data_IF_648680846862
#
_entry.id   IF_648680846862
#
_cell.length_a   1.000
_cell.length_b   1.000
_cell.length_c   1.000
_cell.angle_alpha   90.00
_cell.angle_beta   90.00
_cell.angle_gamma   90.00
#
_symmetry.space_group_name_H-M   'P 1'
#
loop_
_entity.id
_entity.type
_entity.pdbx_description
1 polymer ?
#
# COMPACT_ATOMS: atom_id res chain seq x y z
N UNK A 1 30.99 -4.13 4.47
CA UNK A 1 30.51 -3.07 4.54
C UNK A 1 30.70 -2.28 3.09
N UNK A 2 31.81 -2.69 2.11
CA UNK A 2 31.22 -2.50 0.65
C UNK A 2 29.88 -3.05 0.02
N UNK A 3 30.18 -4.63 0.25
CA UNK A 3 28.69 -4.96 -0.27
C UNK A 3 28.01 -4.83 -0.03
N UNK A 4 27.45 -4.20 1.12
CA UNK A 4 26.42 -3.70 2.03
C UNK A 4 25.72 -2.28 1.06
N UNK A 5 26.89 -1.60 1.05
CA UNK A 5 26.95 -0.31 0.20
C UNK A 5 26.30 -0.38 -1.26
N UNK A 6 27.11 -1.83 -2.13
CA UNK A 6 26.47 -2.07 -3.29
C UNK A 6 25.16 -2.74 -3.39
N UNK A 7 24.74 -3.11 -2.22
CA UNK A 7 23.23 -3.53 -2.34
C UNK A 7 22.28 -2.77 -1.98
N UNK A 8 22.57 -1.47 -1.23
CA UNK A 8 21.64 -0.30 -1.27
C UNK A 8 21.81 0.43 -2.65
N UNK A 9 22.98 0.62 -3.14
CA UNK A 9 23.01 1.08 -4.36
C UNK A 9 22.59 0.52 -5.63
N UNK A 10 22.35 -0.49 -5.45
CA UNK A 10 22.14 -1.59 -6.40
C UNK A 10 20.81 -1.78 -6.43
N UNK A 11 20.13 -2.18 -5.45
CA UNK A 11 18.89 -2.12 -5.08
C UNK A 11 18.15 -0.40 -5.46
N UNK A 12 18.93 0.18 -4.94
CA UNK A 12 17.86 1.09 -5.11
C UNK A 12 17.83 1.90 -6.20
N UNK A 13 18.76 1.66 -7.43
CA UNK A 13 18.63 1.74 -8.92
C UNK A 13 17.84 1.04 -9.77
N UNK A 14 17.65 -0.28 -9.03
CA UNK A 14 16.54 -1.62 -9.24
C UNK A 14 14.86 -0.86 -9.22
N UNK A 15 15.07 -0.70 -7.87
CA UNK A 15 13.65 0.25 -7.38
C UNK A 15 13.02 1.10 -8.29
N UNK A 16 14.16 1.93 -8.69
CA UNK A 16 13.62 3.32 -9.68
C UNK A 16 13.85 2.94 -10.89
N UNK A 17 14.54 2.00 -11.42
CA UNK A 17 14.22 1.76 -12.84
C UNK A 17 13.04 0.41 -12.56
N UNK A 18 12.66 0.29 -11.81
CA UNK A 18 11.41 -1.03 -12.03
C UNK A 18 10.23 -0.13 -11.68
N UNK A 19 10.17 0.79 -10.91
CA UNK A 19 8.64 1.71 -11.03
C UNK A 19 8.57 2.53 -12.19
N UNK A 20 9.72 3.23 -13.23
CA UNK A 20 9.93 3.68 -14.34
C UNK A 20 8.74 3.07 -15.11
N UNK A 21 9.54 1.58 -15.29
CA UNK A 21 9.03 0.68 -16.20
C UNK A 21 7.12 0.11 -15.85
N UNK A 22 7.50 -0.12 -14.02
CA UNK A 22 6.04 -0.43 -14.11
C UNK A 22 4.70 0.73 -13.98
N UNK A 23 5.22 1.59 -14.26
CA UNK A 23 4.10 2.81 -14.07
C UNK A 23 3.97 2.93 -15.83
N UNK A 24 4.78 2.96 -16.68
CA UNK A 24 4.82 2.98 -17.83
C UNK A 24 3.96 1.78 -18.52
N UNK A 25 4.17 0.73 -17.90
CA UNK A 25 3.30 -0.35 -18.70
C UNK A 25 2.23 -0.35 -18.01
N UNK A 26 1.53 0.19 -16.35
CA UNK A 26 0.52 0.14 -16.20
C UNK A 26 -0.36 1.41 -16.73
N UNK A 27 0.33 2.73 -17.40
CA UNK A 27 -0.32 3.57 -18.02
C UNK A 27 -0.97 3.00 -19.37
N UNK A 28 0.20 2.74 -19.93
CA UNK A 28 -0.45 1.99 -21.44
C UNK A 28 -0.97 0.40 -21.54
N UNK A 29 -0.90 -0.21 -20.25
CA UNK A 29 -2.20 -1.15 -20.10
C UNK A 29 -3.73 -0.48 -19.45
N UNK A 30 -3.75 0.56 -18.95
CA UNK A 30 -5.00 1.27 -18.34
C UNK A 30 -5.61 1.87 -20.50
N UNK A 31 -4.89 2.51 -20.46
CA UNK A 31 -5.33 2.98 -21.98
C UNK A 31 -5.67 1.81 -23.20
N UNK A 32 -4.80 0.97 -22.96
CA UNK A 32 -5.22 -0.01 -23.94
C UNK A 32 -6.55 -1.24 -24.02
N UNK A 33 -6.95 -1.04 -22.29
CA UNK A 33 -7.60 -1.83 -21.79
C UNK A 33 -9.28 -0.66 -21.76
N UNK A 34 -8.88 0.44 -22.23
CA UNK A 34 -9.31 1.69 -21.78
C UNK A 34 -10.74 2.09 -20.69
N UNK A 35 -9.55 1.73 -19.37
CA UNK A 35 -9.86 1.73 -18.51
C UNK A 35 -9.14 2.77 -17.48
N UNK A 36 -9.81 3.57 -16.17
CA UNK A 36 -9.26 4.64 -15.90
C UNK A 36 -7.81 4.33 -15.10
N UNK A 37 -7.06 4.91 -15.55
CA UNK A 37 -5.57 4.76 -14.54
C UNK A 37 -5.71 4.73 -13.26
N UNK A 38 -6.42 5.06 -12.42
CA UNK A 38 -6.64 4.60 -10.99
C UNK A 38 -6.90 3.31 -10.32
N UNK A 39 -8.11 2.82 -11.67
CA UNK A 39 -8.25 1.30 -11.54
C UNK A 39 -7.00 0.38 -11.32
N UNK A 40 -6.35 0.03 -12.40
CA UNK A 40 -5.34 -0.55 -12.64
C UNK A 40 -4.20 -0.08 -11.17
N UNK A 41 -4.34 1.15 -10.79
CA UNK A 41 -2.89 1.58 -9.80
C UNK A 41 -3.38 0.86 -8.28
N UNK A 42 -5.07 0.98 -8.06
CA UNK A 42 -6.03 0.41 -7.09
C UNK A 42 -5.90 -1.37 -7.10
N UNK A 43 -5.49 -1.66 -8.58
CA UNK A 43 -5.47 -3.39 -8.68
C UNK A 43 -3.79 -3.82 -8.88
N UNK A 44 -3.76 -3.51 -10.02
CA UNK A 44 -2.25 -4.50 -10.99
C UNK A 44 -1.05 -3.34 -9.72
N UNK A 45 -1.25 -2.29 -9.75
CA UNK A 45 0.19 -1.86 -9.33
C UNK A 45 0.17 -1.76 -7.88
N UNK A 46 -1.43 -1.70 -7.02
CA UNK A 46 -0.83 -2.28 -5.43
C UNK A 46 -0.80 -3.40 -5.19
N UNK A 47 -1.61 -4.24 -5.86
CA UNK A 47 -0.69 -5.75 -5.26
C UNK A 47 0.56 -6.03 -6.11
N UNK A 48 0.92 -5.58 -6.74
CA UNK A 48 2.28 -5.94 -6.96
C UNK A 48 3.49 -5.13 -6.00
N UNK A 49 3.40 -4.15 -6.05
CA UNK A 49 4.24 -3.67 -4.27
C UNK A 49 3.50 -3.83 -3.26
N UNK A 50 2.56 -4.21 -3.19
CA UNK A 50 2.53 -5.02 -1.50
C UNK A 50 2.33 -6.54 -1.28
N UNK A 51 3.09 -7.08 -2.21
CA UNK A 51 3.64 -8.47 -2.48
C UNK A 51 4.73 -8.41 -0.86
N UNK A 52 5.98 -8.05 -0.63
CA UNK A 52 6.66 -7.72 0.02
C UNK A 52 5.94 -8.05 1.14
N UNK A 53 5.09 -7.02 1.68
CA UNK A 53 3.77 -7.39 3.03
C UNK A 53 3.46 -8.42 2.64
N UNK A 54 3.02 -9.17 1.69
CA UNK A 54 2.21 -10.43 1.77
C UNK A 54 3.29 -11.12 2.50
N UNK A 55 4.59 -11.65 2.09
CA UNK A 55 5.41 -12.55 2.22
C UNK A 55 5.81 -11.92 3.89
N UNK A 56 6.22 -10.90 4.05
CA UNK A 56 6.25 -11.02 5.75
C UNK A 56 5.33 -11.23 6.64
N UNK A 57 3.85 -10.93 6.34
CA UNK A 57 2.71 -11.13 7.38
C UNK A 57 1.89 -12.46 7.25
N UNK A 58 2.44 -13.00 5.93
CA UNK A 58 1.91 -14.70 5.75
C UNK A 58 3.16 -15.81 6.43
N UNK A 59 4.18 -15.05 6.23
CA UNK A 59 5.20 -16.25 6.58
C UNK A 59 5.11 -15.88 8.43
N UNK A 60 5.22 -14.73 8.72
CA UNK A 60 4.75 -14.93 10.28
C UNK A 60 3.67 -15.45 10.78
N UNK A 61 2.37 -15.48 10.03
CA UNK A 61 1.35 -16.06 10.36
C UNK A 61 1.71 -17.26 10.34
N UNK A 62 1.99 -18.15 9.60
CA UNK A 62 2.80 -19.55 9.71
C UNK A 62 3.65 -19.80 10.56
N UNK A 63 4.47 -18.77 11.05
CA UNK A 63 5.40 -19.05 11.92
C UNK A 63 5.04 -18.75 13.26
N UNK A 64 3.11 -18.56 13.78
CA UNK A 64 2.73 -17.91 14.58
C UNK A 64 3.42 -17.11 15.15
N UNK A 65 3.93 -16.27 14.64
CA UNK A 65 4.19 -14.41 14.86
C UNK A 65 2.90 -13.72 14.27
N UNK A 66 2.13 -14.01 15.31
CA UNK A 66 0.46 -13.40 14.82
C UNK A 66 0.91 -11.19 15.21
N UNK A 67 1.38 -10.75 15.99
CA UNK A 67 1.85 -9.61 16.57
C UNK A 67 2.88 -9.00 15.16
N UNK A 68 3.95 -9.75 14.54
CA UNK A 68 4.68 -8.99 13.74
C UNK A 68 3.47 -9.22 12.33
N UNK A 69 2.51 -10.28 11.97
CA UNK A 69 1.60 -9.86 10.80
C UNK A 69 0.71 -8.76 10.83
N UNK A 70 -0.07 -8.87 12.07
CA UNK A 70 -1.14 -7.41 11.86
C UNK A 70 -0.66 -6.78 11.93
N UNK A 71 0.46 -6.36 12.92
CA UNK A 71 1.29 -5.45 13.07
C UNK A 71 2.00 -4.78 11.77
N UNK A 72 2.35 -5.74 11.11
CA UNK A 72 3.11 -5.27 9.33
C UNK A 72 2.07 -4.50 8.93
N UNK A 73 0.81 -5.49 8.76
CA UNK A 73 -0.74 -4.67 7.82
C UNK A 73 -1.17 -3.29 8.50
N UNK A 74 -1.06 -3.25 9.79
CA UNK A 74 -1.33 -1.89 10.15
C UNK A 74 -0.16 -1.30 9.93
N UNK A 75 0.98 -1.19 10.10
CA UNK A 75 2.01 0.06 9.97
C UNK A 75 2.22 0.27 8.88
N UNK A 76 2.34 -0.33 7.97
CA UNK A 76 1.83 -0.24 6.25
C UNK A 76 0.62 0.79 5.43
N UNK A 77 -0.11 0.19 6.28
CA UNK A 77 -1.20 1.24 6.10
C UNK A 77 -1.57 3.05 6.53
N UNK A 78 -0.64 3.06 7.68
CA UNK A 78 -0.61 3.72 8.46
C UNK A 78 0.77 4.45 7.40
N UNK A 79 1.55 4.11 6.96
CA UNK A 79 2.74 4.35 6.77
C UNK A 79 2.29 5.05 4.91
N UNK A 80 1.53 4.22 4.40
CA UNK A 80 1.13 4.32 3.31
C UNK A 80 0.15 5.45 3.07
N UNK A 81 -0.50 6.12 3.93
CA UNK A 81 -1.34 6.88 4.04
C UNK A 81 -0.79 7.93 4.90
N UNK A 82 0.23 8.00 5.54
CA UNK A 82 0.97 9.24 5.96
C UNK A 82 1.86 9.44 5.44
N UNK A 83 2.99 8.88 4.86
CA UNK A 83 4.21 9.10 4.31
C UNK A 83 3.94 9.06 2.47
N UNK A 84 3.59 7.78 1.89
CA UNK A 84 3.70 7.57 0.29
C UNK A 84 2.42 8.47 0.22
N UNK A 85 1.41 9.04 0.62
CA UNK A 85 0.61 10.12 -0.28
C UNK A 85 0.83 11.16 -0.05
N UNK A 86 1.92 12.02 1.03
CA UNK A 86 2.28 13.19 0.83
C UNK A 86 3.48 12.83 0.29
N UNK A 87 5.03 12.17 0.29
CA UNK A 87 5.74 11.89 -0.63
C UNK A 87 4.65 12.43 -2.34
N UNK A 88 4.50 11.71 -2.31
CA UNK A 88 3.75 11.50 -4.00
C UNK A 88 3.30 13.57 -4.10
N UNK A 89 2.73 13.88 -3.04
CA UNK A 89 2.08 14.94 -3.24
C UNK A 89 3.24 16.53 -3.30
N UNK A 90 4.54 16.12 -2.64
CA UNK A 90 5.70 16.97 -2.49
C UNK A 90 6.21 17.33 -4.18
N UNK A 91 6.00 16.10 -5.05
CA UNK A 91 6.56 16.05 -6.32
C UNK A 91 5.46 16.71 -7.61
N UNK A 92 3.91 16.22 -6.84
CA UNK A 92 3.10 16.97 -7.52
C UNK A 92 1.60 16.84 -6.95
N UNK A 93 0.93 18.13 -6.90
CA UNK A 93 -0.44 18.44 -6.02
C UNK A 93 -0.93 16.90 -6.52
N UNK A 94 -1.11 16.04 -5.66
CA UNK A 94 -2.52 15.14 -5.45
C UNK A 94 -3.95 15.04 -5.84
N UNK A 95 -4.35 15.32 -6.93
CA UNK A 95 -5.62 15.29 -7.28
C UNK A 95 -6.76 14.45 -6.56
N UNK A 96 -7.09 13.93 -6.11
CA UNK A 96 -8.11 12.96 -5.21
C UNK A 96 -9.57 13.33 -6.03
N UNK A 97 -9.84 12.36 -7.49
CA UNK A 97 -10.92 13.13 -7.69
C UNK A 97 -12.11 11.57 -7.82
N UNK A 98 -13.31 12.08 -8.31
CA UNK A 98 -14.13 11.10 -8.47
C UNK A 98 -14.44 9.84 -7.60
N UNK A 99 -14.41 8.68 -7.93
CA UNK A 99 -14.62 7.30 -7.35
C UNK A 99 -13.76 6.84 -6.02
N UNK A 100 -12.33 7.67 -6.19
CA UNK A 100 -11.40 7.37 -5.30
C UNK A 100 -12.29 8.07 -3.78
N UNK A 101 -12.54 9.03 -4.13
CA UNK A 101 -13.02 9.76 -3.32
C UNK A 101 -14.70 9.77 -2.71
N UNK A 102 -15.48 8.72 -3.76
CA UNK A 102 -16.96 8.86 -3.13
C UNK A 102 -16.96 7.21 -3.06
N UNK A 103 -16.04 6.56 -3.71
CA UNK A 103 -16.38 4.71 -2.81
C UNK A 103 -15.17 4.08 -2.60
N UNK A 104 -13.64 4.47 -2.92
CA UNK A 104 -12.91 3.94 -2.56
C UNK A 104 -12.22 4.23 -0.80
N UNK A 105 -12.12 5.42 -0.87
CA UNK A 105 -11.51 5.92 0.26
C UNK A 105 -12.50 5.74 1.71
N UNK A 106 -13.58 5.82 1.15
CA UNK A 106 -14.49 5.14 2.24
C UNK A 106 -14.50 3.99 2.47
N UNK A 107 -14.48 3.49 1.92
CA UNK A 107 -14.82 1.27 1.47
C UNK A 107 -13.57 1.47 2.54
N UNK A 108 -12.43 2.26 2.49
CA UNK A 108 -10.96 1.75 2.86
C UNK A 108 -11.29 2.01 4.48
N UNK A 109 -11.70 3.40 4.89
CA UNK A 109 -12.47 3.41 6.07
C UNK A 109 -13.29 2.38 6.83
N UNK A 110 -14.14 1.85 5.83
CA UNK A 110 -14.85 0.96 6.55
C UNK A 110 -14.67 -0.34 6.87
N UNK A 111 -13.67 -1.25 5.74
CA UNK A 111 -13.16 -2.21 6.13
C UNK A 111 -12.14 -2.55 7.35
N UNK A 112 -11.47 -1.38 7.11
CA UNK A 112 -10.71 -1.17 9.03
C UNK A 112 -11.62 -1.40 9.77
N UNK A 113 -12.25 -0.57 9.54
CA UNK A 113 -13.14 -0.55 11.62
C UNK A 113 -14.03 -2.55 11.53
N UNK A 114 -14.65 -2.97 9.98
CA UNK A 114 -14.62 -4.19 10.09
C UNK A 114 -14.00 -4.99 10.78
N UNK A 115 -12.59 -4.83 10.74
CA UNK A 115 -11.27 -5.42 10.90
C UNK A 115 -11.88 -5.05 12.72
N UNK A 116 -11.54 -4.33 13.12
CA UNK A 116 -12.00 -4.11 14.40
C UNK A 116 -12.56 -5.02 15.00
N UNK A 117 -14.04 -4.65 14.49
CA UNK A 117 -14.88 -5.24 15.09
C UNK A 117 -15.05 -6.83 15.19
N UNK A 118 -14.32 -7.46 13.92
CA UNK A 118 -14.24 -9.10 13.79
C UNK A 118 -13.02 -8.85 14.88
N UNK A 119 -11.91 -8.48 15.00
CA UNK A 119 -10.98 -8.70 16.25
C UNK A 119 -12.00 -8.41 17.52
N UNK A 120 -13.20 -8.17 17.82
CA UNK A 120 -13.59 -7.86 19.18
C UNK A 120 -14.81 -8.63 19.64
N UNK A 121 -15.20 -9.13 18.15
CA UNK A 121 -16.56 -9.78 18.48
C UNK A 121 -16.72 -11.39 18.74
N UNK A 122 -16.17 -12.16 17.84
CA UNK A 122 -16.07 -13.25 17.42
C UNK A 122 -15.39 -14.63 18.41
N UNK A 123 -14.86 -13.91 19.48
CA UNK A 123 -13.83 -15.07 20.48
C UNK A 123 -14.28 -15.02 21.77
N UNK A 124 -15.65 -15.07 22.37
CA UNK A 124 -15.33 -15.42 23.69
C UNK A 124 -14.66 -14.40 24.68
N UNK A 125 -14.11 -13.05 24.04
CA UNK A 125 -13.46 -12.49 25.54
C UNK A 125 -12.12 -12.52 24.73
N UNK A 126 -11.40 -13.58 23.92
CA UNK A 126 -10.12 -12.89 23.00
C UNK A 126 -10.40 -11.84 21.85
N UNK A 127 -9.29 -11.12 21.67
CA UNK A 127 -9.31 -9.88 21.22
C UNK A 127 -8.51 -10.71 19.67
N UNK A 128 -8.58 -11.59 18.70
CA UNK A 128 -8.50 -12.18 17.65
C UNK A 128 -9.32 -12.35 16.60
N UNK A 129 -8.23 -12.37 15.41
CA UNK A 129 -9.49 -13.11 14.40
C UNK A 129 -9.15 -14.56 13.81
N UNK A 130 -10.11 -15.13 13.08
CA UNK A 130 -10.61 -16.27 12.97
C UNK A 130 -10.39 -16.79 11.65
N UNK A 131 -10.46 -18.43 11.47
CA UNK A 131 -10.43 -18.54 10.29
C UNK A 131 -11.71 -17.82 9.40
N UNK A 132 -12.64 -18.15 10.18
CA UNK A 132 -14.08 -17.16 9.66
C UNK A 132 -13.78 -16.08 8.96
N UNK A 133 -13.02 -15.24 10.29
CA UNK A 133 -12.81 -13.76 9.67
C UNK A 133 -12.22 -13.48 8.46
N UNK A 134 -11.14 -14.59 8.76
CA UNK A 134 -10.00 -14.46 6.99
C UNK A 134 -10.99 -14.59 6.11
N UNK A 135 -11.47 -15.76 5.90
CA UNK A 135 -12.68 -16.03 5.20
C UNK A 135 -13.60 -14.95 4.82
N UNK A 136 -14.03 -14.24 5.65
CA UNK A 136 -14.90 -13.07 5.70
C UNK A 136 -14.38 -11.98 4.84
N UNK A 137 -12.99 -11.47 5.51
CA UNK A 137 -12.09 -10.86 4.92
C UNK A 137 -11.67 -11.07 3.38
N UNK A 138 -11.59 -12.23 3.08
CA UNK A 138 -11.24 -12.59 1.55
C UNK A 138 -12.30 -12.72 0.73
N UNK A 139 -13.89 -12.96 1.54
CA UNK A 139 -14.92 -12.96 0.66
C UNK A 139 -15.15 -11.22 0.02
N UNK A 140 -14.99 -10.59 1.10
CA UNK A 140 -14.83 -9.28 0.89
C UNK A 140 -13.71 -8.50 0.01
N UNK A 141 -12.93 -8.96 -0.08
CA UNK A 141 -12.01 -8.29 -1.31
C UNK A 141 -12.01 -9.18 -2.78
N UNK A 142 -12.61 -10.15 -2.78
CA UNK A 142 -13.36 -10.55 -3.65
C UNK A 142 -14.26 -9.89 -4.45
N UNK A 143 -15.04 -9.39 -3.70
CA UNK A 143 -16.46 -8.40 -4.21
C UNK A 143 -15.82 -7.19 -4.35
N UNK A 144 -14.66 -6.72 -3.77
CA UNK A 144 -14.28 -5.33 -4.28
C UNK A 144 -13.34 -5.60 -5.56
N UNK A 145 -12.88 -6.79 -5.98
CA UNK A 145 -12.25 -7.04 -6.96
C UNK A 145 -13.07 -6.79 -8.04
N UNK A 146 -13.82 -7.46 -8.40
CA UNK A 146 -15.44 -7.87 -8.59
C UNK A 146 -15.58 -6.40 -9.39
N UNK A 147 -15.96 -5.52 -8.01
CA UNK A 147 -16.71 -3.99 -7.96
C UNK A 147 -15.90 -3.09 -9.28
N UNK A 148 -14.65 -3.30 -8.62
CA UNK A 148 -13.82 -2.58 -9.50
C UNK A 148 -13.26 -2.75 -10.75
N UNK A 149 -13.40 -3.72 -11.36
CA UNK A 149 -13.54 -4.70 -12.46
C UNK A 149 -14.86 -3.81 -13.16
N UNK A 150 -15.69 -4.31 -12.45
CA UNK A 150 -17.20 -3.48 -13.23
C UNK A 150 -17.29 -2.54 -13.06
N UNK A 151 -17.37 -1.36 -12.56
CA UNK A 151 -16.91 -0.08 -12.90
C UNK A 151 -15.35 -0.03 -13.64
N UNK A 152 -14.87 -0.09 -14.31
CA UNK A 152 -13.34 0.19 -15.03
C UNK A 152 -14.52 -0.55 -16.30
N UNK A 153 -15.05 -1.33 -16.91
CA UNK A 153 -15.78 -1.53 -18.01
C UNK A 153 -16.92 -0.58 -18.04
N UNK A 154 -17.67 -0.03 -16.88
CA UNK A 154 -18.27 1.02 -16.94
C UNK A 154 -18.20 2.38 -17.52
N UNK A 155 -16.95 2.73 -16.94
CA UNK A 155 -16.05 3.94 -17.07
C UNK A 155 -15.75 4.10 -18.84
N UNK A 156 -15.00 2.78 -18.74
CA UNK A 156 -14.66 2.91 -20.56
C UNK A 156 -15.71 3.18 -21.50
N UNK A 157 -16.63 2.42 -21.05
CA UNK A 157 -17.94 3.16 -22.17
C UNK A 157 -18.20 4.72 -21.90
N UNK A 158 -17.70 5.17 -21.15
CA UNK A 158 -18.21 6.48 -21.15
C UNK A 158 -16.96 7.26 -21.52
N UNK A 159 -15.52 6.39 -21.64
CA UNK A 159 -14.55 7.43 -22.04
C UNK A 159 -14.44 7.12 -23.69
N UNK A 160 -15.18 5.99 -24.10
CA UNK A 160 -15.52 5.64 -25.60
C UNK A 160 -16.09 6.68 -26.32
N UNK A 161 -17.00 7.72 -25.56
CA UNK A 161 -18.00 8.35 -25.69
C UNK A 161 -17.32 9.81 -26.21
N UNK A 162 -16.35 9.77 -25.34
CA UNK A 162 -15.12 11.14 -25.49
C UNK A 162 -13.85 10.88 -26.17
N UNK A 163 -13.95 11.89 -27.09
CA UNK A 163 -12.76 11.89 -27.74
C UNK A 163 -11.27 12.13 -27.82
N UNK A 164 -11.15 12.36 -26.22
CA UNK A 164 -9.80 12.05 -25.39
C UNK A 164 -9.17 11.02 -25.11
N UNK A 165 -9.36 10.00 -25.70
CA UNK A 165 -8.75 8.78 -24.91
C UNK A 165 -7.16 8.79 -25.30
N UNK A 166 -6.39 8.51 -24.44
CA UNK A 166 -4.59 9.00 -24.61
C UNK A 166 -4.13 7.44 -25.34
N UNK A 167 -3.50 7.82 -26.18
CA UNK A 167 -3.24 6.50 -27.34
C UNK A 167 -1.78 5.87 -26.36
N UNK A 168 -2.12 5.26 -26.49
CA UNK A 168 -1.70 4.06 -26.10
C UNK A 168 0.01 3.64 -26.67
N UNK A 169 1.12 3.67 -26.62
CA UNK A 169 2.10 4.25 -27.09
C UNK A 169 3.16 2.82 -27.66
N UNK A 170 2.77 1.71 -26.90
CA UNK A 170 3.36 0.42 -26.14
C UNK A 170 2.26 -0.64 -27.18
N UNK A 171 2.65 -1.83 -27.75
CA UNK A 171 1.69 -3.08 -27.87
C UNK A 171 2.12 -3.50 -26.75
N UNK A 172 0.37 -4.24 -26.56
CA UNK A 172 0.08 -5.38 -25.30
C UNK A 172 0.82 -5.79 -24.46
N UNK A 173 2.08 -6.92 -25.87
CA UNK A 173 3.04 -7.63 -25.12
C UNK A 173 4.22 -6.99 -24.75
N UNK A 174 4.75 -5.55 -24.63
CA UNK A 174 5.52 -5.03 -24.28
C UNK A 174 5.03 -4.11 -22.81
N UNK A 175 3.63 -3.82 -23.08
CA UNK A 175 3.16 -3.35 -21.82
C UNK A 175 2.82 -4.53 -20.47
N UNK A 176 2.81 -5.67 -21.10
CA UNK A 176 2.92 -6.97 -19.50
C UNK A 176 4.38 -6.56 -19.69
N UNK A 177 5.30 -7.29 -20.44
CA UNK A 177 6.62 -6.76 -20.21
C UNK A 177 7.05 -6.14 -19.45
N UNK A 178 6.46 -4.84 -19.56
CA UNK A 178 7.49 -3.60 -18.55
C UNK A 178 6.55 -3.48 -17.20
N UNK A 179 5.55 -4.02 -17.00
CA UNK A 179 4.68 -4.26 -15.77
C UNK A 179 5.51 -5.80 -15.24
N UNK A 180 5.97 -6.67 -15.86
CA UNK A 180 6.61 -7.90 -15.23
C UNK A 180 7.74 -7.22 -14.72
N UNK A 181 8.89 -7.13 -15.98
CA UNK A 181 10.23 -6.62 -15.89
C UNK A 181 10.03 -5.69 -14.48
N UNK A 182 9.48 -4.28 -14.44
CA UNK A 182 9.45 -3.14 -13.52
C UNK A 182 8.76 -4.20 -12.14
N UNK A 183 7.69 -4.57 -12.10
CA UNK A 183 7.81 -5.71 -10.35
C UNK A 183 8.80 -5.78 -9.96
N UNK A 184 9.80 -7.04 -11.03
CA UNK A 184 10.68 -7.87 -10.45
C UNK A 184 11.50 -7.26 -9.77
N UNK A 185 11.78 -5.81 -10.76
CA UNK A 185 12.81 -4.44 -10.45
C UNK A 185 12.43 -3.78 -9.29
N UNK A 186 11.13 -3.51 -8.95
CA UNK A 186 10.35 -3.03 -7.73
C UNK A 186 10.91 -4.13 -6.48
N UNK A 187 10.90 -5.26 -6.87
CA UNK A 187 10.30 -6.38 -5.47
C UNK A 187 11.71 -6.31 -5.11
N UNK A 188 12.43 -6.81 -6.38
CA UNK A 188 14.38 -7.23 -6.08
C UNK A 188 14.70 -6.00 -5.16
N UNK A 189 15.04 -4.55 -6.40
CA UNK A 189 15.38 -3.45 -5.64
C UNK A 189 15.09 -3.33 -4.08
N UNK A 190 14.03 -3.23 -3.74
CA UNK A 190 13.66 -3.20 -2.46
C UNK A 190 14.09 -3.60 -1.71
N UNK A 191 13.99 -5.24 -1.89
CA UNK A 191 14.66 -6.46 -0.51
C UNK A 191 16.52 -6.10 -1.00
N UNK A 192 16.74 -5.86 -1.74
CA UNK A 192 18.50 -5.30 -1.68
C UNK A 192 18.51 -4.38 -0.96
N UNK A 193 17.54 -3.42 -1.08
CA UNK A 193 17.54 -1.73 -0.33
C UNK A 193 17.50 -1.78 0.96
N UNK A 194 16.47 -2.57 1.61
CA UNK A 194 16.70 -3.15 2.90
C UNK A 194 17.50 -3.93 3.03
N UNK A 195 18.33 -5.08 2.76
CA UNK A 195 19.47 -5.68 3.48
C UNK A 195 20.25 -5.27 3.32
N UNK A 196 21.29 -4.12 2.50
CA UNK A 196 22.20 -3.48 2.30
C UNK A 196 21.58 -2.26 3.55
N UNK A 197 20.74 -1.38 3.70
CA UNK A 197 20.03 -0.82 4.86
C UNK A 197 20.55 -1.20 6.21
N UNK A 198 19.67 -2.08 6.99
CA UNK A 198 19.71 -3.08 7.90
C UNK A 198 21.06 -3.46 8.18
N UNK A 199 22.05 -4.08 7.37
CA UNK A 199 23.50 -4.78 7.66
C UNK A 199 23.98 -3.12 7.88
N UNK A 200 24.18 -2.67 7.16
CA UNK A 200 24.71 -1.05 7.53
C UNK A 200 24.46 -0.21 8.78
N UNK A 201 22.92 -0.56 9.21
CA UNK A 201 22.48 0.39 10.73
C UNK A 201 23.32 -0.66 12.18
N UNK A 202 23.12 -1.78 11.89
CA UNK A 202 23.64 -2.89 12.70
C UNK A 202 24.89 -2.62 12.98
N UNK A 203 25.77 -2.67 11.50
CA UNK A 203 27.46 -2.47 11.79
C UNK A 203 27.50 -0.80 12.50
N UNK A 204 26.23 -0.08 12.22
CA UNK A 204 26.55 1.73 12.75
C UNK A 204 26.91 1.29 14.60
N UNK A 205 26.08 0.04 14.85
CA UNK A 205 25.46 -0.47 16.30
C UNK A 205 24.10 0.22 17.18
N UNK A 206 23.56 0.30 15.97
CA UNK A 206 21.89 -0.12 16.17
C UNK A 206 21.19 -1.47 16.45
N UNK A 207 20.72 -1.16 17.54
CA UNK A 207 20.50 -2.14 18.31
C UNK A 207 19.22 -3.12 17.02
N UNK A 208 18.95 -4.31 17.03
CA UNK A 208 18.21 -5.05 16.06
C UNK A 208 16.70 -5.02 16.20
N UNK A 209 16.31 -4.45 17.66
CA UNK A 209 14.62 -4.05 17.58
C UNK A 209 14.61 -2.78 17.04
N UNK A 210 15.37 -1.69 17.27
CA UNK A 210 15.25 -0.53 16.74
C UNK A 210 15.28 -0.56 14.75
N UNK A 211 16.41 -1.25 14.17
CA UNK A 211 16.93 -1.97 13.40
C UNK A 211 15.40 -2.35 12.39
N UNK A 212 14.86 -3.66 13.26
CA UNK A 212 13.27 -3.70 12.92
C UNK A 212 12.07 -3.13 12.73
N UNK A 213 12.13 -2.43 13.81
CA UNK A 213 10.72 -1.61 13.83
C UNK A 213 11.20 0.08 13.04
N UNK A 214 12.08 0.62 12.46
CA UNK A 214 12.72 1.38 11.37
C UNK A 214 12.81 0.96 10.45
N UNK A 215 13.97 0.57 9.63
CA UNK A 215 14.56 -0.05 8.58
C UNK A 215 14.03 -1.15 7.89
N UNK A 216 13.11 -2.27 8.64
CA UNK A 216 12.81 -2.98 8.30
C UNK A 216 11.14 -3.04 7.84
N UNK A 217 10.22 -2.14 9.00
CA UNK A 217 9.38 -1.95 8.68
C UNK A 217 8.81 -0.89 7.81
N UNK A 218 9.83 0.33 7.64
CA UNK A 218 9.84 1.20 6.30
C UNK A 218 10.12 0.60 5.12
N UNK A 219 11.20 -0.60 4.81
CA UNK A 219 11.43 -1.69 3.90
C UNK A 219 10.63 -2.45 3.15
N UNK A 220 9.46 -2.81 4.19
CA UNK A 220 8.61 -3.89 3.13
C UNK A 220 7.47 -2.61 2.34
N UNK A 221 7.57 -1.34 2.48
CA UNK A 221 6.45 -0.64 1.96
C UNK A 221 7.34 0.38 1.14
N UNK A 222 8.60 0.25 0.81
CA UNK A 222 9.60 1.14 -0.28
C UNK A 222 9.05 1.07 -1.40
N UNK A 223 8.52 -0.20 -1.80
CA UNK A 223 7.60 -0.63 -3.41
C UNK A 223 6.64 0.48 -3.52
N UNK A 224 6.03 0.87 -2.37
CA UNK A 224 5.06 2.21 -2.33
C UNK A 224 5.72 3.15 -2.57
N UNK A 225 5.99 3.29 -2.17
CA UNK A 225 6.58 4.83 -1.80
C UNK A 225 7.19 5.63 -2.79
N UNK A 226 8.29 4.65 -3.68
CA UNK A 226 9.17 5.00 -5.01
C UNK A 226 8.28 4.94 -6.41
N UNK A 227 7.41 3.64 -6.34
CA UNK A 227 6.06 3.25 -7.42
C UNK A 227 5.08 4.84 -7.64
N UNK A 228 4.50 5.28 -6.09
CA UNK A 228 4.19 6.56 -6.24
C UNK A 228 4.71 7.76 -5.79
N UNK A 229 5.75 8.04 -5.99
CA UNK A 229 7.03 9.51 -5.97
C UNK A 229 7.03 9.06 -7.58
N UNK A 230 7.27 7.84 -8.13
CA UNK A 230 7.23 7.50 -10.07
C UNK A 230 6.17 8.07 -10.36
N UNK A 231 4.91 7.65 -10.30
CA UNK A 231 3.51 8.17 -10.69
C UNK A 231 3.46 9.51 -10.88
N UNK A 232 3.60 9.86 -9.46
CA UNK A 232 3.35 11.66 -9.24
C UNK A 232 4.14 12.43 -10.26
N UNK A 233 5.66 12.04 -10.16
CA UNK A 233 6.58 12.84 -10.58
C UNK A 233 6.25 12.61 -12.68
N UNK A 234 5.70 11.61 -12.97
CA UNK A 234 5.29 11.39 -14.03
C UNK A 234 3.97 11.87 -14.72
N UNK A 235 3.23 12.84 -13.30
CA UNK A 235 1.84 13.26 -13.73
C UNK A 235 0.67 12.29 -13.53
N UNK A 236 0.75 11.10 -13.58
CA UNK A 236 0.41 10.05 -13.22
C UNK A 236 -0.75 9.81 -12.10
N UNK A 237 -0.90 10.99 -11.29
CA UNK A 237 -1.80 10.81 -9.87
C UNK A 237 -2.65 9.99 -9.75
N UNK A 238 -3.85 9.60 -10.76
CA UNK A 238 -4.44 8.55 -10.47
C UNK A 238 -3.65 7.34 -9.98
N UNK A 239 -2.92 6.85 -10.88
CA UNK A 239 -2.07 5.65 -10.40
C UNK A 239 -1.38 5.61 -8.87
N UNK A 240 -0.68 6.99 -8.82
CA UNK A 240 -0.53 7.06 -7.04
C UNK A 240 -1.00 7.15 -6.33
N UNK A 241 -2.54 7.61 -6.19
CA UNK A 241 -3.76 7.39 -5.36
C UNK A 241 -4.20 6.20 -5.11
N UNK A 242 -4.56 5.69 -6.35
CA UNK A 242 -4.87 4.40 -6.56
C UNK A 242 -3.75 3.12 -5.81
N UNK A 243 -2.21 3.09 -5.89
CA UNK A 243 -1.48 2.38 -5.51
C UNK A 243 -1.65 2.64 -3.97
N UNK A 244 -1.84 3.63 -3.40
CA UNK A 244 -1.67 4.19 -1.89
C UNK A 244 -2.78 3.34 -1.49
N UNK A 245 -4.09 3.75 -1.76
CA UNK A 245 -5.37 3.40 -1.39
C UNK A 245 -6.14 1.69 -1.62
N UNK A 246 -5.11 1.16 -2.65
CA UNK A 246 -5.35 -0.08 -3.33
C UNK A 246 -4.52 -1.26 -2.09
N UNK A 247 -3.19 -0.80 -1.84
CA UNK A 247 -2.41 -1.44 -1.17
C UNK A 247 -3.32 -0.95 0.56
N UNK A 248 -3.95 -0.39 0.52
CA UNK A 248 -4.05 -0.72 2.03
C UNK A 248 -5.31 -1.43 1.92
N UNK A 249 -5.90 -1.50 0.72
CA UNK A 249 -7.35 -2.52 1.14
C UNK A 249 -6.86 -4.10 0.46
N UNK A 250 -5.83 -3.87 -0.13
CA UNK A 250 -5.32 -5.00 -0.21
C UNK A 250 -4.55 -5.74 0.59
N UNK A 251 -4.01 -4.99 2.05
CA UNK A 251 -2.93 -5.38 2.96
C UNK A 251 -4.35 -6.08 4.20
N UNK A 252 -5.44 -5.38 4.19
CA UNK A 252 -6.77 -5.24 4.84
C UNK A 252 -7.08 -6.73 4.66
N UNK A 253 -7.70 -6.89 3.45
CA UNK A 253 -8.51 -8.06 2.67
C UNK A 253 -7.74 -9.01 2.54
N UNK A 254 -6.89 -9.12 1.56
CA UNK A 254 -6.01 -10.37 1.10
C UNK A 254 -5.10 -11.14 2.15
N UNK A 255 -4.12 -9.87 2.63
CA UNK A 255 -2.81 -10.81 3.19
C UNK A 255 -3.29 -10.85 4.60
N UNK A 256 -4.10 -10.17 5.21
CA UNK A 256 -4.79 -10.30 6.71
C UNK A 256 -5.96 -11.50 6.67
N UNK A 257 -6.75 -11.55 5.53
CA UNK A 257 -7.79 -12.32 5.28
C UNK A 257 -6.64 -14.07 5.32
N UNK A 258 -5.43 -14.08 4.09
CA UNK A 258 -5.34 -15.31 3.98
C UNK A 258 -4.35 -15.56 5.27
N UNK A 259 -3.80 -14.45 6.12
CA UNK A 259 -2.81 -14.81 7.22
C UNK A 259 -4.17 -15.55 8.30
N UNK A 260 -4.96 -14.63 8.67
CA UNK A 260 -6.06 -15.08 9.44
C UNK A 260 -7.10 -16.74 9.02
N UNK A 261 -6.96 -17.02 7.76
CA UNK A 261 -7.07 -18.30 7.44
C UNK A 261 -6.01 -19.41 7.87
N UNK A 262 -5.42 -18.92 7.80
CA UNK A 262 -3.81 -20.51 7.96
C UNK A 262 -3.84 -20.43 9.63
N UNK A 263 -3.84 -19.59 10.02
CA UNK A 263 -4.76 -19.85 12.29
C UNK A 263 -4.79 -18.49 12.63
N UNK A 264 -5.42 -19.04 13.96
CA UNK A 264 -5.98 -17.68 14.26
C UNK A 264 -5.10 -16.96 14.67
N UNK A 265 -5.15 -15.54 14.94
CA UNK A 265 -4.17 -14.20 14.85
C UNK A 265 -4.84 -14.08 16.28
N UNK A 266 -3.60 -14.03 16.99
CA UNK A 266 -3.93 -13.70 18.32
C UNK A 266 -3.64 -12.68 18.68
N UNK A 267 -4.04 -11.60 19.11
CA UNK A 267 -3.40 -10.27 19.50
C UNK A 267 -3.45 -9.49 20.80
N UNK A 268 -3.67 -8.58 21.02
CA UNK A 268 -3.51 -8.06 22.56
C UNK A 268 -4.83 -6.32 21.92
N UNK A 269 -5.48 -5.74 23.06
CA UNK A 269 -5.72 -4.11 23.18
C UNK A 269 -4.98 -3.37 22.07
N UNK A 270 -3.44 -3.20 22.07
CA UNK A 270 -2.52 -2.13 21.99
C UNK A 270 -3.32 -2.16 20.09
N UNK A 271 -3.06 -3.57 19.72
CA UNK A 271 -3.93 -3.88 17.89
C UNK A 271 -5.04 -3.02 18.21
N UNK A 272 -6.29 -3.12 18.81
CA UNK A 272 -7.40 -2.52 18.45
C UNK A 272 -7.03 -0.58 18.37
N UNK A 273 -6.31 -0.43 19.37
CA UNK A 273 -5.85 0.95 19.08
C UNK A 273 -4.93 1.54 18.03
N UNK A 274 -4.23 0.70 17.46
CA UNK A 274 -3.76 1.10 16.62
C UNK A 274 -4.55 1.10 15.05
N UNK A 275 -5.80 0.00 15.16
CA UNK A 275 -6.55 0.20 14.25
C UNK A 275 -7.62 1.53 13.94
N UNK A 276 -7.39 2.18 15.70
CA UNK A 276 -8.72 3.37 15.86
C UNK A 276 -7.56 4.03 15.37
N UNK A 277 -6.12 4.42 15.76
CA UNK A 277 -5.59 5.46 14.80
C UNK A 277 -5.58 5.32 13.19
N UNK A 278 -5.20 4.40 12.85
CA UNK A 278 -5.02 4.37 11.30
C UNK A 278 -6.89 4.61 10.90
N UNK A 279 -7.68 4.18 11.46
CA UNK A 279 -9.35 5.46 11.19
C UNK A 279 -9.04 6.36 11.26
N UNK A 280 -9.15 7.22 12.31
CA UNK A 280 -8.87 8.56 12.32
C UNK A 280 -7.61 8.99 11.64
N UNK A 281 -6.74 8.45 11.11
CA UNK A 281 -5.97 8.74 10.02
C UNK A 281 -6.71 8.98 8.31
N UNK A 282 -7.05 7.79 7.95
CA UNK A 282 -7.65 8.03 7.26
C UNK A 282 -9.12 9.03 7.10
N UNK A 283 -9.84 9.06 7.77
CA UNK A 283 -10.77 9.95 8.50
C UNK A 283 -10.04 11.39 8.34
N UNK A 284 -9.09 11.68 8.67
CA UNK A 284 -8.21 13.27 8.85
C UNK A 284 -7.93 13.61 6.99
N UNK A 285 -7.40 12.24 6.81
CA UNK A 285 -6.92 12.33 5.30
C UNK A 285 -8.07 12.74 4.34
N UNK A 286 -9.19 11.93 4.67
CA UNK A 286 -10.20 11.72 3.41
C UNK A 286 -11.00 12.96 3.76
N UNK A 287 -11.18 13.88 4.57
CA UNK A 287 -12.30 14.92 5.11
C UNK A 287 -11.86 15.75 4.28
N UNK A 288 -9.76 16.05 4.36
CA UNK A 288 -9.02 16.68 4.51
C UNK A 288 -9.06 17.30 2.60
N UNK A 289 -8.83 15.37 1.67
CA UNK A 289 -9.02 15.36 0.82
C UNK A 289 -10.69 15.58 -0.01
N UNK A 290 -11.51 15.51 0.43
CA UNK A 290 -12.90 16.33 0.07
C UNK A 290 -12.87 17.55 0.22
N UNK A 291 -12.26 18.30 1.06
CA UNK A 291 -12.81 19.90 1.73
C UNK A 291 -11.74 20.35 0.35
N UNK A 292 -10.57 20.03 -0.20
CA UNK A 292 -9.41 20.46 -0.92
C UNK A 292 -9.51 20.02 -2.29
N UNK A 293 -10.02 18.64 -2.69
CA UNK A 293 -10.22 17.80 -3.87
C UNK A 293 -8.50 17.16 -4.52
N UNK A 294 -7.64 17.88 -3.54
CA UNK A 294 -6.24 17.71 -3.46
C UNK A 294 -5.76 17.37 -1.90
N UNK A 295 -4.26 16.70 -2.13
CA UNK A 295 -3.51 16.36 -0.92
C UNK A 295 -2.44 17.95 -1.34
N UNK A 296 -2.44 18.69 -0.62
CA UNK A 296 -1.36 19.50 -0.92
C UNK A 296 -0.16 20.14 0.17
N UNK A 297 1.01 20.15 0.26
CA UNK A 297 2.19 20.69 1.06
C UNK A 297 2.20 20.96 2.46
N UNK A 298 0.66 21.77 3.01
CA UNK A 298 0.65 21.89 3.97
C UNK A 298 -0.25 20.94 5.34
N UNK A 299 -0.95 20.14 4.04
CA UNK A 299 -1.52 19.05 4.54
C UNK A 299 -0.55 17.70 5.15
N UNK A 300 -0.01 17.59 3.75
CA UNK A 300 1.52 16.67 3.79
C UNK A 300 2.61 16.88 5.36
N UNK A 301 2.17 18.19 5.70
CA UNK A 301 3.71 18.93 6.56
C UNK A 301 2.53 17.96 7.98
N UNK A 302 1.52 18.12 8.23
CA UNK A 302 0.65 17.76 9.15
C UNK A 302 0.19 16.10 9.16
N UNK A 303 0.31 15.38 8.56
CA UNK A 303 0.74 14.09 7.78
C UNK A 303 2.21 13.83 8.43
N UNK A 304 2.98 14.15 7.87
CA UNK A 304 4.31 14.10 8.85
C UNK A 304 4.47 14.16 9.89
N UNK A 305 3.75 14.92 10.49
CA UNK A 305 4.03 15.20 12.22
C UNK A 305 3.18 14.08 13.04
N UNK A 306 1.85 14.06 12.21
CA UNK A 306 1.12 12.64 12.63
C UNK A 306 2.14 10.79 12.83
N UNK A 307 2.78 11.12 11.40
CA UNK A 307 3.52 9.53 11.41
C UNK A 307 4.78 9.75 12.47
N UNK A 308 5.58 10.60 12.92
CA UNK A 308 6.57 10.97 13.74
C UNK A 308 5.42 11.07 15.18
N UNK A 309 4.48 11.44 15.00
CA UNK A 309 4.15 11.11 16.95
C UNK A 309 3.46 9.65 16.99
N UNK A 310 3.53 8.75 16.02
CA UNK A 310 2.42 7.49 16.16
C UNK A 310 4.01 6.62 16.02
N UNK A 311 5.09 7.05 15.58
CA UNK A 311 6.40 6.46 15.56
C UNK A 311 6.97 6.43 17.02
N UNK A 312 6.91 7.42 17.54
CA UNK A 312 7.32 8.13 19.02
C UNK A 312 6.49 6.86 19.69
N UNK A 313 5.18 7.08 19.86
CA UNK A 313 4.30 6.66 20.43
C UNK A 313 4.67 5.05 20.88
N UNK A 314 5.05 4.62 19.28
CA UNK A 314 5.44 2.78 19.47
C UNK A 314 6.55 2.97 20.25
N UNK A 315 7.42 3.65 20.26
CA UNK A 315 8.61 3.36 20.87
C UNK A 315 8.77 3.65 22.13
N UNK A 316 7.62 4.08 22.50
CA UNK A 316 8.11 4.66 24.07
C UNK A 316 6.73 3.36 24.44
N UNK A 317 5.75 3.06 23.77
CA UNK A 317 4.82 1.62 24.42
C UNK A 317 5.39 0.15 24.55
#
# INVERSE_FOLDING_TARGET
>A
MVLMILFLVIGFVLLVKGADLFVDGACDLSAKLRIPAYIVGLTVVAFGTSLPEAAVSITASLQGSNEIAIGNIIGSNIFNTLVVLVASALFAPVAVKGNILKRDFPFCIGITAVMIVLLMTLNHGDIALTRLDGIILLALFAVFMVGSVVMGKKESKLIESAEDSEKADLPMWKCLLFIIIGFVGVVVGGQLTVKGAKELALMAGMSERVVGLTVVAIGTSLPELVTSIVAARKQQNDIAVGNVIGSNIFNLLFILGISATIGKIGTDFNVVIDGCVLIGICLFTYIFALANKKINRPCGVVMIFMYVAYTVYLLVR
#
